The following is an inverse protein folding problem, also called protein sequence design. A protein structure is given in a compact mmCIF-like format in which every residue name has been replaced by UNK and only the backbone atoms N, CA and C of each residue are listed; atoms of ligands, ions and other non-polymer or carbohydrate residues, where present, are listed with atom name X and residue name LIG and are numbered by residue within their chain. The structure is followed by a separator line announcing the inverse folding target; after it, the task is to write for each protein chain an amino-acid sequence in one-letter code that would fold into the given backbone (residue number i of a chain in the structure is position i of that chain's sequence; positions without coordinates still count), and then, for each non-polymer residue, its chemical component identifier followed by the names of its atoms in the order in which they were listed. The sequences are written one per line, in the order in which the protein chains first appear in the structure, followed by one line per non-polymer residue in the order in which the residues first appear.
data_IF_598258876901
#
_entry.id   IF_598258876901
#
_cell.length_a   1.000
_cell.length_b   1.000
_cell.length_c   1.000
_cell.angle_alpha   90.00
_cell.angle_beta   90.00
_cell.angle_gamma   90.00
#
_symmetry.space_group_name_H-M   'P 1'
#
loop_
_entity.id
_entity.type
_entity.pdbx_description
1 polymer ?
#
# COMPACT_ATOMS: atom_id res chain seq x y z
N UNK A 1 -11.84 -0.83 -14.50
CA UNK A 1 -10.96 -1.12 -13.18
C UNK A 1 -10.78 -2.31 -12.56
N UNK A 2 -9.67 -2.92 -12.49
CA UNK A 2 -9.54 -3.77 -11.49
C UNK A 2 -8.62 -3.66 -10.21
N UNK A 3 -9.50 -3.99 -9.50
CA UNK A 3 -9.03 -3.48 -7.84
C UNK A 3 -8.35 -4.90 -7.29
N UNK A 4 -7.43 -5.17 -6.69
CA UNK A 4 -7.02 -6.27 -5.39
C UNK A 4 -6.46 -5.83 -4.47
N UNK A 5 -6.68 -6.32 -3.20
CA UNK A 5 -6.13 -5.98 -1.76
C UNK A 5 -5.58 -8.00 -1.46
N UNK A 6 -4.66 -7.77 -0.97
CA UNK A 6 -3.56 -8.20 -0.05
C UNK A 6 -3.43 -8.04 1.38
N UNK A 7 -3.24 -8.27 2.59
CA UNK A 7 -2.29 -9.10 3.54
C UNK A 7 -1.08 -9.95 3.14
N UNK A 8 0.17 -9.37 3.32
CA UNK A 8 0.97 -9.87 2.51
C UNK A 8 2.20 -9.99 3.85
N UNK A 9 1.57 -10.14 5.24
CA UNK A 9 2.81 -10.07 6.14
C UNK A 9 3.91 -9.97 5.95
N UNK A 10 4.64 -8.52 5.75
CA UNK A 10 5.59 -8.18 5.36
C UNK A 10 5.82 -8.39 3.65
N UNK A 11 6.08 -6.76 3.36
CA UNK A 11 6.13 -6.51 2.26
C UNK A 11 7.63 -7.10 1.36
N UNK A 12 8.98 -7.08 2.15
CA UNK A 12 9.93 -7.45 1.95
C UNK A 12 10.27 -9.05 1.78
N UNK A 13 9.38 -9.29 2.90
CA UNK A 13 9.64 -11.32 2.35
C UNK A 13 8.97 -11.74 1.49
N UNK A 14 8.00 -10.71 1.33
CA UNK A 14 7.46 -11.16 -0.34
C UNK A 14 7.16 -10.54 -1.23
N UNK A 15 7.79 -9.61 -1.77
CA UNK A 15 8.59 -8.75 -2.75
C UNK A 15 8.55 -10.02 -3.79
N UNK A 16 9.17 -10.56 -3.91
CA UNK A 16 9.26 -11.75 -5.25
C UNK A 16 8.15 -12.33 -5.67
N UNK A 17 7.13 -12.96 -4.93
CA UNK A 17 5.89 -12.95 -5.12
C UNK A 17 4.50 -11.83 -5.53
N UNK A 18 5.37 -10.94 -4.74
CA UNK A 18 4.07 -9.84 -5.44
C UNK A 18 4.58 -9.11 -6.94
N UNK A 19 5.88 -9.49 -7.05
CA UNK A 19 6.59 -8.84 -8.63
C UNK A 19 5.77 -9.62 -9.45
N UNK A 20 5.78 -10.87 -8.96
CA UNK A 20 5.39 -12.15 -9.97
C UNK A 20 4.02 -11.82 -10.47
N UNK A 21 3.32 -11.13 -9.17
CA UNK A 21 1.58 -11.37 -8.95
C UNK A 21 1.40 -10.10 -9.63
N UNK A 22 2.06 -8.87 -9.79
CA UNK A 22 1.61 -7.43 -10.82
C UNK A 22 2.06 -7.71 -12.04
N UNK A 23 3.15 -8.84 -12.25
CA UNK A 23 3.18 -8.75 -14.04
C UNK A 23 2.19 -10.05 -14.67
N UNK A 24 1.41 -10.79 -13.99
CA UNK A 24 0.64 -11.59 -14.42
C UNK A 24 -0.66 -10.96 -14.41
N UNK A 25 -1.37 -10.29 -13.10
CA UNK A 25 -2.66 -10.24 -12.85
C UNK A 25 -2.61 -8.59 -13.39
N UNK A 26 -2.40 -7.91 -13.35
CA UNK A 26 -2.46 -6.32 -13.78
C UNK A 26 -3.34 -6.00 -13.49
N UNK A 27 -3.42 -5.56 -12.22
CA UNK A 27 -4.59 -4.58 -11.41
C UNK A 27 -4.07 -3.09 -11.79
N UNK A 28 -5.39 -2.61 -11.96
CA UNK A 28 -5.32 -1.23 -11.64
C UNK A 28 -4.88 -0.73 -10.11
N UNK A 29 -5.19 -0.74 -9.30
CA UNK A 29 -5.13 -0.71 -8.19
C UNK A 29 -4.37 -2.32 -6.86
N UNK A 30 -3.84 -2.04 -6.39
CA UNK A 30 -2.98 -3.08 -5.48
C UNK A 30 -3.27 -2.50 -3.91
N UNK A 31 -4.52 -2.89 -2.98
CA UNK A 31 -3.97 -2.27 -1.59
C UNK A 31 -3.23 -3.56 -0.97
N UNK A 32 -2.16 -3.27 -0.24
CA UNK A 32 -1.38 -4.11 0.80
C UNK A 32 -1.69 -3.28 2.38
N UNK A 33 -1.40 -4.63 3.00
CA UNK A 33 -1.93 -4.08 4.47
C UNK A 33 -0.39 -5.03 5.02
N UNK A 34 -0.48 -5.10 6.16
CA UNK A 34 0.93 -5.66 6.73
C UNK A 34 2.31 -5.61 6.18
N UNK A 35 2.12 -3.96 5.86
CA UNK A 35 3.83 -3.94 5.22
C UNK A 35 5.16 -4.29 6.03
N UNK A 36 4.37 -4.16 7.22
CA UNK A 36 5.80 -4.28 8.39
C UNK A 36 7.25 -3.61 8.05
N UNK A 37 7.25 -2.52 7.32
CA UNK A 37 8.21 -1.77 6.57
C UNK A 37 7.81 0.04 6.62
N UNK A 38 8.88 0.49 7.36
CA UNK A 38 8.94 1.85 7.42
C UNK A 38 8.96 2.24 6.16
N UNK A 39 8.22 4.15 6.11
CA UNK A 39 8.33 4.16 4.70
C UNK A 39 10.00 4.70 3.59
N UNK A 40 11.26 4.92 4.69
CA UNK A 40 12.04 4.72 4.11
C UNK A 40 12.63 3.56 3.58
N UNK A 41 12.13 2.28 4.15
CA UNK A 41 12.49 0.92 3.71
C UNK A 41 11.70 0.37 3.01
N UNK A 42 11.27 1.00 2.48
CA UNK A 42 9.64 0.72 1.35
C UNK A 42 10.58 -0.05 -0.11
N UNK A 43 10.32 -1.02 -0.98
CA UNK A 43 10.86 -1.25 -2.04
C UNK A 43 10.48 -1.03 -2.93
N UNK A 44 10.61 0.63 -3.24
CA UNK A 44 9.86 1.20 -4.08
C UNK A 44 10.69 0.86 -5.79
N UNK A 45 11.93 0.93 -5.97
CA UNK A 45 12.75 0.51 -7.23
C UNK A 45 12.13 -0.53 -8.00
N UNK A 46 12.11 -1.97 -6.53
CA UNK A 46 11.56 -2.88 -7.40
C UNK A 46 10.08 -3.49 -7.56
N UNK A 47 9.17 -2.09 -6.86
CA UNK A 47 7.96 -2.21 -7.70
C UNK A 47 7.38 -1.25 -8.55
N UNK A 48 8.53 0.24 -8.82
CA UNK A 48 8.64 1.40 -9.75
C UNK A 48 8.72 0.34 -11.25
N UNK A 49 10.12 -0.65 -11.48
CA UNK A 49 9.91 -1.15 -12.65
C UNK A 49 9.04 -2.11 -13.11
N UNK A 50 7.62 -2.18 -12.33
CA UNK A 50 6.65 -2.49 -13.05
C UNK A 50 5.73 -1.56 -13.33
N UNK A 51 5.69 -0.55 -13.80
CA UNK A 51 5.02 0.77 -13.97
C UNK A 51 3.87 1.04 -13.38
N UNK A 52 4.44 0.91 -11.83
CA UNK A 52 3.47 0.81 -10.77
C UNK A 52 3.86 2.63 -9.47
N UNK A 53 3.04 3.70 -9.37
CA UNK A 53 3.42 4.20 -8.29
C UNK A 53 3.09 3.55 -7.25
N UNK A 54 3.72 4.20 -5.98
CA UNK A 54 3.27 3.51 -4.90
C UNK A 54 3.46 4.82 -3.57
N UNK A 55 1.70 4.74 -2.91
CA UNK A 55 1.57 5.64 -2.01
C UNK A 55 1.88 5.00 -0.08
N UNK A 56 2.60 4.80 0.48
CA UNK A 56 2.93 4.21 1.14
C UNK A 56 2.46 5.05 2.68
N UNK A 57 2.14 4.34 3.68
CA UNK A 57 2.06 4.75 4.83
C UNK A 57 2.59 3.49 5.74
N UNK A 58 3.56 3.80 6.22
CA UNK A 58 4.70 2.69 7.45
C UNK A 58 4.78 2.50 8.29
N UNK A 59 4.92 1.60 8.59
CA UNK A 59 5.53 1.29 10.01
C UNK A 59 5.94 0.14 10.43
N UNK A 60 7.47 -0.19 11.28
CA UNK A 60 8.12 -0.89 11.79
C UNK A 60 7.09 -2.03 12.49
N UNK A 61 7.75 -3.37 12.18
CA UNK A 61 7.50 -4.53 12.83
C UNK A 61 5.40 -5.23 12.36
N UNK A 62 4.71 -4.50 12.89
CA UNK A 62 3.64 -4.75 13.10
C UNK A 62 2.58 -4.28 11.89
N UNK A 63 2.56 -2.92 11.87
CA UNK A 63 1.51 -2.43 11.08
C UNK A 63 2.04 -2.40 9.46
N UNK A 64 1.61 -1.10 8.78
CA UNK A 64 1.79 -0.51 7.38
C UNK A 64 0.72 -0.18 6.14
N UNK A 65 0.32 0.37 5.94
CA UNK A 65 -0.19 -0.11 4.77
C UNK A 65 0.21 0.96 3.49
N UNK A 66 -0.39 0.09 2.15
CA UNK A 66 0.75 1.03 0.62
C UNK A 66 -0.81 0.87 -0.21
N UNK A 67 -0.73 1.57 -1.46
CA UNK A 67 -1.66 1.44 -2.06
C UNK A 67 -0.45 1.64 -3.52
N UNK A 68 -0.80 0.37 -4.78
CA UNK A 68 -0.01 0.39 -5.21
C UNK A 68 -0.80 0.62 -6.80
N UNK A 69 -0.23 1.56 -7.76
CA UNK A 69 -1.02 1.78 -8.86
C UNK A 69 -0.27 2.43 -10.57
N UNK A 70 -0.78 1.79 -11.36
CA UNK A 70 -0.70 1.84 -12.96
C UNK A 70 -1.12 3.43 -13.12
N UNK A 71 -2.08 3.87 -12.39
CA UNK A 71 -2.62 5.44 -12.55
C UNK A 71 -2.12 5.99 -11.40
N UNK A 72 -1.82 7.36 -11.86
CA UNK A 72 -1.23 8.55 -10.45
C UNK A 72 -2.32 8.34 -9.64
N UNK A 73 -1.64 8.56 -8.20
CA UNK A 73 -2.69 8.56 -7.02
C UNK A 73 -2.54 9.97 -6.78
N UNK A 74 -4.04 10.62 -6.50
CA UNK A 74 -4.64 12.01 -6.00
C UNK A 74 -4.63 12.15 -4.55
N UNK A 75 -5.42 13.13 -3.74
CA UNK A 75 -6.04 13.47 -3.03
C UNK A 75 -5.54 12.32 -1.56
N UNK A 76 -4.16 12.54 -1.10
CA UNK A 76 -3.81 11.14 -0.56
C UNK A 76 -3.87 11.69 0.77
N UNK A 77 -4.09 10.88 1.41
CA UNK A 77 -4.78 10.77 3.40
C UNK A 77 -4.37 9.59 3.77
N UNK A 78 -2.91 9.88 4.83
CA UNK A 78 -2.63 8.78 5.98
C UNK A 78 -3.03 8.87 7.04
N UNK A 79 -3.64 7.54 7.82
CA UNK A 79 -4.12 8.14 8.96
C UNK A 79 -5.77 8.76 8.66
N UNK A 80 -6.54 8.36 10.17
CA UNK A 80 -7.72 9.12 10.29
C UNK A 80 -7.32 10.99 10.44
N UNK A 81 -8.13 11.47 10.29
CA UNK A 81 -8.75 13.22 11.13
C UNK A 81 -7.91 13.03 12.44
N UNK A 82 -7.16 13.84 12.59
CA UNK A 82 -6.65 14.04 14.28
C UNK A 82 -5.50 12.92 14.52
N UNK A 83 -4.98 11.98 13.73
CA UNK A 83 -3.65 11.17 13.82
C UNK A 83 -2.56 12.22 14.07
N UNK A 84 -1.74 11.77 14.90
CA UNK A 84 -0.04 12.75 15.17
C UNK A 84 0.41 11.07 14.77
N UNK A 85 1.80 11.95 15.17
CA UNK A 85 2.95 10.77 14.32
C UNK A 85 3.42 9.24 15.40
N UNK A 86 2.66 9.40 16.24
CA UNK A 86 2.67 8.27 16.92
C UNK A 86 1.69 7.40 16.65
N UNK A 87 0.74 7.45 15.80
CA UNK A 87 -0.95 6.81 15.72
C UNK A 87 -0.56 5.74 14.74
N UNK A 88 -1.38 4.86 14.59
CA UNK A 88 -0.66 3.47 13.88
C UNK A 88 -1.38 3.75 12.74
N UNK A 89 -0.02 2.67 11.68
CA UNK A 89 -0.35 3.47 10.57
C UNK A 89 -0.96 1.90 9.68
N UNK A 90 -2.45 2.54 9.62
CA UNK A 90 -3.91 1.32 9.61
C UNK A 90 -4.30 1.75 8.32
N UNK A 91 -4.40 3.27 8.07
CA UNK A 91 -5.09 3.74 7.02
C UNK A 91 -4.39 4.54 6.05
N UNK A 92 -4.79 3.96 5.06
CA UNK A 92 -4.22 4.90 3.48
C UNK A 92 -5.38 5.46 2.44
N UNK A 93 -5.85 6.30 2.06
CA UNK A 93 -6.91 6.91 1.30
C UNK A 93 -5.98 7.48 0.12
N UNK A 94 -6.64 7.28 -1.63
CA UNK A 94 -6.39 8.28 -2.27
C UNK A 94 -7.06 8.04 -3.49
N UNK A 95 -7.23 9.07 -4.47
CA UNK A 95 -8.08 9.13 -5.32
C UNK A 95 -7.49 9.15 -6.40
N UNK A 96 -8.15 7.59 -7.38
CA UNK A 96 -7.28 6.83 -8.43
C UNK A 96 -8.21 6.88 -10.26
N UNK A 97 -7.97 7.22 -10.81
CA UNK A 97 -9.24 7.52 -11.93
C UNK A 97 -10.48 7.74 -11.61
N UNK A 98 -10.73 8.32 -10.49
CA UNK A 98 -11.94 9.06 -10.25
C UNK A 98 -12.77 8.16 -9.12
N UNK A 99 -12.09 7.43 -8.54
CA UNK A 99 -12.45 6.64 -7.60
C UNK A 99 -11.64 6.53 -6.21
N UNK A 100 -12.27 6.81 -4.97
CA UNK A 100 -11.65 7.06 -3.86
C UNK A 100 -11.08 5.57 -3.30
N UNK A 101 -10.15 4.90 -3.23
CA UNK A 101 -9.68 4.13 -2.76
C UNK A 101 -9.31 3.96 -1.21
N UNK A 102 -9.97 3.37 -0.30
CA UNK A 102 -9.73 3.48 1.15
C UNK A 102 -9.35 2.00 1.61
N UNK A 103 -7.68 2.00 1.98
CA UNK A 103 -7.09 0.75 2.60
C UNK A 103 -7.14 1.26 3.72
N UNK A 104 -7.52 -0.15 4.44
CA UNK A 104 -7.49 -0.15 5.96
C UNK A 104 -7.00 -1.66 5.76
N UNK A 105 -6.13 -1.87 7.51
CA UNK A 105 -5.43 -2.85 8.11
C UNK A 105 -6.52 -2.47 9.41
N UNK A 106 -7.27 -3.23 9.70
CA UNK A 106 -7.73 -3.45 11.12
C UNK A 106 -7.37 -4.12 11.83
N UNK A 107 -7.39 -3.72 13.31
CA UNK A 107 -6.56 -5.05 14.62
C UNK A 107 -6.91 -5.93 14.80
N UNK A 108 -6.41 -7.19 14.96
CA UNK A 108 -6.80 -8.07 15.40
C UNK A 108 -6.67 -8.37 16.45
N UNK A 109 -7.62 -7.90 17.13
CA UNK A 109 -8.16 -7.79 18.99
C UNK A 109 -8.76 -6.49 19.26
#
# INVERSE_FOLDING_TARGET
MKIATWNVNSIIARLPHITRWLEKAQPDVLCIQETKCADDKFPLLELKSTAYDCVIFGQQSYNGVAIISRAGCASIQRGFPGDDATSQARLLTADIGGVRIVNVYIPNG
#
